data_IF_234077244777
#
_entry.id   IF_234077244777
#
_cell.length_a   1.000
_cell.length_b   1.000
_cell.length_c   1.000
_cell.angle_alpha   90.00
_cell.angle_beta   90.00
_cell.angle_gamma   90.00
#
_symmetry.space_group_name_H-M   'P 1'
#
loop_
_entity.id
_entity.type
_entity.pdbx_description
1 polymer ?
#
# COMPACT_ATOMS: atom_id res chain seq x y z
N UNK A 1 0.15 8.67 3.05
CA UNK A 1 0.33 9.55 2.70
C UNK A 1 -0.12 10.71 2.86
N UNK A 2 -0.31 11.83 3.33
CA UNK A 2 -0.73 13.41 3.21
C UNK A 2 -0.25 14.41 2.97
N UNK A 3 -0.44 14.49 1.47
CA UNK A 3 0.72 16.08 0.67
C UNK A 3 2.26 15.28 0.57
N UNK A 4 3.19 15.58 -0.32
CA UNK A 4 4.05 15.53 -0.59
C UNK A 4 4.86 13.99 -1.29
N UNK A 5 5.94 13.94 -0.92
CA UNK A 5 6.60 13.00 -1.98
C UNK A 5 6.79 11.36 -0.97
N UNK A 6 6.33 10.43 -1.54
CA UNK A 6 7.26 9.15 -0.55
C UNK A 6 7.59 8.19 -1.60
N UNK A 7 8.92 7.38 -1.40
CA UNK A 7 9.14 6.48 -2.19
C UNK A 7 9.37 5.21 -1.37
N UNK A 8 8.54 4.39 -1.95
CA UNK A 8 8.52 2.86 -1.19
C UNK A 8 9.02 1.89 -1.64
N UNK A 9 10.21 1.34 -1.37
CA UNK A 9 11.16 0.48 -1.78
C UNK A 9 11.37 -0.71 -1.26
N UNK A 10 11.12 -1.76 -2.02
CA UNK A 10 11.86 -3.14 -1.56
C UNK A 10 10.89 -3.72 -0.61
N UNK A 11 10.08 -3.26 0.34
CA UNK A 11 9.00 -3.87 1.14
C UNK A 11 8.26 -5.06 0.88
N UNK A 12 7.88 -5.89 1.80
CA UNK A 12 7.09 -6.78 2.03
C UNK A 12 5.97 -6.51 2.95
N UNK A 13 4.67 -6.63 1.97
CA UNK A 13 3.62 -6.60 2.76
C UNK A 13 2.75 -8.11 2.77
N UNK A 14 1.97 -8.19 3.89
CA UNK A 14 1.56 -9.23 3.65
C UNK A 14 0.19 -8.62 4.87
N UNK A 15 -0.89 -9.71 4.65
CA UNK A 15 -2.15 -9.19 5.35
C UNK A 15 -2.97 -8.25 5.78
N UNK A 16 -2.61 -7.30 4.80
CA UNK A 16 -3.41 -5.90 4.80
C UNK A 16 -5.12 -6.02 4.58
N UNK A 17 -5.56 -4.92 5.56
CA UNK A 17 -7.14 -5.53 5.92
C UNK A 17 -7.84 -4.54 4.46
N UNK A 18 -7.61 -3.94 4.00
CA UNK A 18 -8.20 -2.86 3.29
C UNK A 18 -7.03 -2.85 1.97
N UNK A 19 -6.32 -1.95 2.14
CA UNK A 19 -5.17 -1.76 1.10
C UNK A 19 -4.15 -1.47 2.02
N UNK A 20 -2.29 -1.75 1.00
CA UNK A 20 -1.25 -2.04 1.34
C UNK A 20 -0.90 -0.72 1.64
N UNK A 21 -1.25 0.55 0.43
CA UNK A 21 -0.32 1.96 0.59
C UNK A 21 -1.70 2.56 0.41
N UNK A 22 -1.79 3.79 1.09
CA UNK A 22 -3.11 4.87 0.95
C UNK A 22 -2.30 6.03 0.99
N UNK A 23 -3.32 6.86 0.47
CA UNK A 23 -2.92 8.41 0.20
C UNK A 23 -3.97 9.57 0.45
N UNK A 24 -3.71 10.38 0.69
CA UNK A 24 -5.02 11.66 0.70
C UNK A 24 -4.25 13.17 0.43
N UNK A 25 -5.33 13.81 -0.04
CA UNK A 25 -4.82 15.37 -0.35
C UNK A 25 -3.74 15.62 -0.58
N UNK A 26 -3.85 14.68 -2.18
CA UNK A 26 -2.54 15.24 -3.41
C UNK A 26 -1.07 14.20 -3.04
N UNK A 27 -1.11 13.22 -2.85
CA UNK A 27 -0.01 12.73 -2.64
C UNK A 27 0.67 12.41 -3.70
N UNK A 28 1.94 12.21 -3.82
CA UNK A 28 3.10 11.41 -4.77
C UNK A 28 4.04 10.11 -4.32
N UNK A 29 3.37 8.95 -4.51
CA UNK A 29 3.79 7.89 -3.87
C UNK A 29 4.42 7.07 -4.81
N UNK A 30 6.08 6.66 -4.67
CA UNK A 30 6.45 6.01 -5.69
C UNK A 30 6.84 4.42 -5.40
N UNK A 31 6.02 3.41 -5.91
CA UNK A 31 6.32 2.15 -5.59
C UNK A 31 7.22 1.39 -6.20
N UNK A 32 8.32 1.10 -5.75
CA UNK A 32 9.02 -0.08 -6.86
C UNK A 32 9.36 -0.89 -5.87
N UNK A 33 9.93 -2.31 -6.31
CA UNK A 33 10.41 -3.18 -5.83
C UNK A 33 9.62 -3.93 -5.00
N UNK A 34 8.38 -3.60 -4.64
CA UNK A 34 7.26 -3.90 -3.63
C UNK A 34 6.89 -5.30 -4.11
N UNK A 35 6.83 -6.62 -2.76
CA UNK A 35 6.09 -7.81 -2.53
C UNK A 35 4.81 -7.57 -1.89
N UNK A 36 3.64 -8.05 -2.74
CA UNK A 36 2.33 -8.12 -1.78
C UNK A 36 1.65 -9.36 -1.73
N UNK A 37 1.65 -9.71 -1.17
CA UNK A 37 0.74 -11.01 -0.78
C UNK A 37 -0.94 -10.54 -0.27
N UNK A 38 -1.30 -10.89 -0.86
CA UNK A 38 -2.59 -10.35 -0.84
C UNK A 38 -3.31 -11.32 0.21
N UNK A 39 -4.36 -10.63 1.17
CA UNK A 39 -5.32 -11.71 2.01
C UNK A 39 -5.60 -12.40 1.42
N UNK A 40 -6.26 -13.50 2.23
CA UNK A 40 -7.20 -14.68 1.64
C UNK A 40 -8.37 -13.95 1.66
N UNK A 41 -9.27 -13.74 1.04
CA UNK A 41 -10.87 -13.78 0.64
C UNK A 41 -11.49 -14.44 1.78
N UNK A 42 -11.33 -13.64 3.39
CA UNK A 42 -13.30 -13.72 3.68
C UNK A 42 -13.73 -12.54 3.22
N UNK A 43 -14.98 -13.02 2.69
CA UNK A 43 -15.62 -11.78 1.66
C UNK A 43 -16.16 -11.01 3.10
N UNK A 44 -15.75 -9.39 3.43
CA UNK A 44 -15.82 -8.70 4.30
C UNK A 44 -16.11 -7.11 3.34
N UNK A 45 -17.55 -7.58 2.40
CA UNK A 45 -18.41 -6.68 2.13
C UNK A 45 -19.90 -7.55 2.08
#
# INVERSE_FOLDING_TARGET
VRHGYAHVVNNYYQNWVLYAIGGSAEPTIRSEGNLFIAPRSDNKE
#
